data_IF_695806522760
#
_entry.id   IF_695806522760
#
_cell.length_a   1.000
_cell.length_b   1.000
_cell.length_c   1.000
_cell.angle_alpha   90.00
_cell.angle_beta   90.00
_cell.angle_gamma   90.00
#
_symmetry.space_group_name_H-M   'P 1'
#
loop_
_entity.id
_entity.type
_entity.pdbx_description
1 polymer ?
#
# COMPACT_ATOMS: atom_id res chain seq x y z
N UNK A 1 -7.90 -18.96 -92.07
CA UNK A 1 -6.50 -18.49 -91.07
C UNK A 1 -8.02 -18.36 -90.21
N UNK A 2 -7.81 -18.83 -89.15
CA UNK A 2 -8.50 -18.77 -87.78
C UNK A 2 -7.45 -17.85 -86.56
N UNK A 3 -8.09 -16.86 -86.25
CA UNK A 3 -6.88 -16.25 -85.10
C UNK A 3 -8.27 -16.28 -83.59
N UNK A 4 -7.24 -17.27 -82.50
CA UNK A 4 -7.74 -17.57 -81.47
C UNK A 4 -7.25 -16.36 -80.78
N UNK A 5 -8.34 -15.75 -79.70
CA UNK A 5 -8.19 -14.65 -78.69
C UNK A 5 -8.35 -15.75 -77.43
N UNK A 6 -7.43 -15.32 -76.92
CA UNK A 6 -7.33 -16.38 -75.48
C UNK A 6 -7.58 -14.89 -74.47
N UNK A 7 -8.44 -15.15 -73.44
CA UNK A 7 -8.78 -14.48 -72.75
C UNK A 7 -8.36 -14.70 -71.33
N UNK A 8 -7.60 -13.30 -70.86
CA UNK A 8 -6.57 -13.49 -70.02
C UNK A 8 -7.68 -12.90 -68.52
N UNK A 9 -7.77 -14.22 -67.62
CA UNK A 9 -8.76 -13.74 -66.02
C UNK A 9 -7.55 -13.31 -65.52
N UNK A 10 -7.93 -12.17 -65.19
CA UNK A 10 -6.94 -11.32 -63.76
C UNK A 10 -7.94 -11.85 -62.23
N UNK A 11 -7.27 -12.57 -61.32
CA UNK A 11 -7.49 -13.33 -60.27
C UNK A 11 -7.06 -11.63 -59.49
N UNK A 12 -8.21 -11.03 -59.00
CA UNK A 12 -8.06 -10.40 -57.70
C UNK A 12 -8.29 -11.22 -56.49
N UNK A 13 -6.55 -10.63 -56.06
CA UNK A 13 -6.97 -11.38 -54.51
C UNK A 13 -7.03 -10.21 -53.58
N UNK A 14 -7.92 -10.86 -52.90
CA UNK A 14 -8.72 -9.66 -51.49
C UNK A 14 -7.59 -10.08 -50.06
N UNK A 15 -7.02 -9.32 -49.84
CA UNK A 15 -6.30 -9.28 -48.54
C UNK A 15 -7.08 -8.78 -47.47
N UNK A 16 -7.46 -9.74 -46.79
CA UNK A 16 -7.96 -9.55 -45.28
C UNK A 16 -7.06 -9.20 -44.38
N UNK A 17 -6.45 -8.11 -44.26
CA UNK A 17 -5.87 -7.50 -43.10
C UNK A 17 -6.79 -8.15 -42.29
N UNK A 18 -6.68 -9.25 -41.15
CA UNK A 18 -6.51 -9.33 -39.81
C UNK A 18 -6.07 -8.48 -39.16
N UNK A 19 -6.46 -7.55 -38.47
CA UNK A 19 -6.16 -6.50 -37.35
C UNK A 19 -5.93 -7.56 -36.18
N UNK A 20 -4.97 -7.66 -35.80
CA UNK A 20 -4.95 -7.90 -34.28
C UNK A 20 -4.80 -6.94 -33.52
N UNK A 21 -6.00 -7.36 -32.72
CA UNK A 21 -6.07 -6.86 -31.43
C UNK A 21 -5.53 -7.07 -30.67
N UNK A 22 -4.49 -6.73 -29.75
CA UNK A 22 -3.50 -6.70 -29.11
C UNK A 22 -4.54 -6.36 -27.72
N UNK A 23 -4.86 -7.49 -27.15
CA UNK A 23 -5.61 -7.23 -25.85
C UNK A 23 -4.15 -6.73 -24.58
N UNK A 24 -4.60 -5.32 -24.39
CA UNK A 24 -3.87 -4.85 -23.18
C UNK A 24 -3.80 -5.31 -22.30
N UNK A 25 -2.39 -6.58 -21.88
CA UNK A 25 -2.22 -7.38 -20.50
C UNK A 25 -2.42 -5.25 -19.87
N UNK A 26 -3.58 -6.48 -18.59
CA UNK A 26 -3.52 -5.54 -17.58
C UNK A 26 -2.57 -5.88 -16.57
N UNK A 27 -2.06 -4.79 -16.20
CA UNK A 27 -0.97 -4.74 -14.95
C UNK A 27 -1.34 -5.91 -14.09
N UNK A 28 -0.29 -6.52 -13.83
CA UNK A 28 -0.46 -7.43 -12.93
C UNK A 28 -0.13 -6.94 -11.61
N UNK A 29 -1.04 -7.17 -10.59
CA UNK A 29 -0.98 -6.89 -9.54
C UNK A 29 0.03 -8.31 -8.78
N UNK A 30 0.69 -7.21 -8.19
CA UNK A 30 1.89 -8.02 -6.99
C UNK A 30 1.17 -8.69 -6.08
N UNK A 31 1.52 -9.96 -5.87
CA UNK A 31 0.93 -11.00 -5.25
C UNK A 31 0.66 -10.30 -3.72
N UNK A 32 -0.18 -10.50 -2.52
CA UNK A 32 -0.17 -10.13 -1.31
C UNK A 32 1.39 -10.74 -0.55
N UNK A 33 1.76 -9.66 0.13
CA UNK A 33 3.35 -10.33 1.28
C UNK A 33 3.27 -10.14 2.06
N UNK A 34 2.86 -11.41 2.90
CA UNK A 34 2.89 -11.83 4.22
C UNK A 34 4.10 -11.41 4.78
N UNK A 35 3.98 -11.87 6.22
CA UNK A 35 5.14 -11.21 7.37
C UNK A 35 6.13 -10.02 7.10
N UNK A 36 5.18 -9.34 7.18
CA UNK A 36 6.03 -7.77 7.13
C UNK A 36 5.58 -6.97 8.50
N UNK A 37 6.76 -6.49 9.06
CA UNK A 37 6.88 -5.52 10.15
C UNK A 37 6.45 -3.95 9.09
N UNK A 38 5.91 -3.06 9.87
CA UNK A 38 6.00 -1.78 8.98
C UNK A 38 6.15 -1.27 10.32
N UNK A 39 7.61 -0.46 10.23
CA UNK A 39 8.41 0.40 11.01
C UNK A 39 8.61 1.44 10.80
N UNK A 40 8.17 2.78 12.02
CA UNK A 40 8.49 4.08 11.80
C UNK A 40 10.01 4.80 12.05
N UNK A 41 10.00 5.67 11.22
CA UNK A 41 11.33 6.51 11.06
C UNK A 41 11.87 6.64 12.55
N UNK A 42 11.04 7.59 13.33
CA UNK A 42 10.86 8.38 14.36
C UNK A 42 11.24 7.50 15.48
N UNK A 43 10.50 6.48 15.39
CA UNK A 43 10.39 5.91 16.92
C UNK A 43 11.13 4.43 17.29
N UNK A 44 11.72 3.90 15.53
CA UNK A 44 12.07 2.62 15.36
C UNK A 44 10.69 1.42 15.28
N UNK A 45 10.02 1.78 16.47
CA UNK A 45 8.92 1.14 16.44
C UNK A 45 7.87 0.38 15.34
N UNK A 46 7.58 -0.80 15.68
CA UNK A 46 6.91 -1.62 14.82
C UNK A 46 5.27 -1.41 14.89
N UNK A 47 4.40 -1.10 13.81
CA UNK A 47 3.27 -1.30 14.18
C UNK A 47 2.64 -2.54 14.20
N UNK A 48 1.49 -2.44 15.42
CA UNK A 48 0.64 -3.53 16.32
C UNK A 48 -0.45 -2.68 16.74
N UNK A 49 -1.31 -3.95 17.26
CA UNK A 49 -2.40 -3.92 17.74
C UNK A 49 -2.38 -3.41 18.91
N UNK A 50 -2.94 -1.93 19.88
CA UNK A 50 -3.15 -2.14 21.46
C UNK A 50 -3.53 -3.17 21.99
N UNK A 51 -2.36 -3.93 23.46
CA UNK A 51 -2.84 -4.67 24.38
C UNK A 51 -2.56 -6.10 22.93
N UNK A 52 -2.17 -6.18 22.08
CA UNK A 52 -2.16 -6.91 21.33
C UNK A 52 -3.41 -7.80 21.05
N UNK A 53 -4.26 -7.18 21.22
CA UNK A 53 -5.90 -7.48 21.03
C UNK A 53 -6.48 -7.76 19.87
N UNK A 54 -7.16 -8.43 19.16
CA UNK A 54 -7.39 -9.04 17.80
C UNK A 54 -9.08 -8.68 17.41
N UNK A 55 -9.97 -7.94 18.16
CA UNK A 55 -10.70 -7.26 18.27
C UNK A 55 -10.98 -6.27 17.15
N UNK A 56 -12.65 -5.91 16.74
CA UNK A 56 -12.76 -4.83 15.86
C UNK A 56 -12.45 -3.42 16.16
N UNK A 57 -12.07 -2.91 15.86
CA UNK A 57 -12.16 -1.67 16.44
C UNK A 57 -10.72 -1.16 17.20
N UNK A 58 -10.14 -2.33 17.56
CA UNK A 58 -8.89 -1.86 18.20
C UNK A 58 -7.69 -1.59 17.29
N UNK A 59 -7.21 -0.30 18.14
CA UNK A 59 -6.57 0.51 17.74
C UNK A 59 -4.83 0.05 17.54
N UNK A 60 -4.48 0.84 16.47
CA UNK A 60 -3.38 0.65 15.96
C UNK A 60 -2.06 1.35 16.63
N UNK A 61 -1.05 1.00 17.41
CA UNK A 61 -0.32 1.94 17.52
C UNK A 61 1.11 1.35 17.23
N UNK A 62 2.17 2.18 17.47
CA UNK A 62 3.86 1.60 17.48
C UNK A 62 4.38 0.95 18.57
N UNK A 63 5.02 -0.35 18.57
CA UNK A 63 5.68 -1.06 19.13
C UNK A 63 7.24 -1.14 19.02
N UNK A 64 7.69 -0.09 20.74
CA UNK A 64 9.04 -0.41 21.03
C UNK A 64 10.11 -1.00 21.48
N UNK A 65 9.50 -1.63 22.25
CA UNK A 65 10.03 -2.81 23.41
C UNK A 65 10.37 -3.96 22.29
N UNK A 66 11.75 -3.82 22.12
CA UNK A 66 12.00 -5.27 21.62
C UNK A 66 11.85 -6.33 22.63
N UNK A 67 11.19 -6.35 23.76
CA UNK A 67 10.89 -7.53 24.38
C UNK A 67 9.51 -8.09 24.41
N UNK A 68 8.77 -7.05 23.77
CA UNK A 68 7.58 -7.02 23.21
C UNK A 68 7.27 -7.68 21.60
N UNK A 69 6.89 -9.17 22.43
CA UNK A 69 6.47 -9.86 20.69
C UNK A 69 5.69 -10.33 20.72
N UNK A 70 4.41 -9.09 19.99
CA UNK A 70 3.14 -8.91 19.63
C UNK A 70 2.76 -10.43 18.42
N UNK A 71 1.93 -10.98 18.60
CA UNK A 71 1.32 -11.61 17.20
C UNK A 71 0.74 -10.76 16.82
N UNK A 72 0.59 -9.52 16.91
CA UNK A 72 -0.42 -8.25 16.06
C UNK A 72 0.79 -7.35 15.79
N UNK A 73 2.57 -7.71 15.38
CA UNK A 73 3.07 -7.03 14.49
C UNK A 73 3.04 -7.43 12.98
N UNK A 74 2.27 -8.57 12.76
CA UNK A 74 2.51 -9.53 12.02
C UNK A 74 1.40 -8.88 10.64
N UNK A 75 1.59 -8.33 9.44
CA UNK A 75 0.96 -7.80 8.38
C UNK A 75 1.28 -8.27 7.19
N UNK A 76 0.18 -8.64 6.72
CA UNK A 76 0.16 -9.13 4.88
C UNK A 76 -0.47 -7.47 4.64
N UNK A 77 0.47 -7.52 3.27
CA UNK A 77 0.55 -6.32 2.64
C UNK A 77 -0.01 -6.48 1.20
N UNK A 78 -0.63 -5.90 0.30
CA UNK A 78 -1.06 -6.46 -0.99
C UNK A 78 -0.79 -4.76 -1.63
N UNK A 79 -0.10 -4.73 -3.11
CA UNK A 79 -0.08 -3.45 -3.21
C UNK A 79 -0.60 -3.86 -5.47
N UNK A 80 -0.90 -2.22 -5.57
CA UNK A 80 -1.51 -1.95 -6.67
C UNK A 80 0.00 -1.70 -7.59
N UNK A 81 -0.13 -1.83 -8.96
CA UNK A 81 1.02 -1.74 -9.89
C UNK A 81 1.23 -0.11 -9.39
N UNK A 82 2.64 0.13 -9.57
CA UNK A 82 3.20 1.34 -9.36
C UNK A 82 2.54 2.37 -10.39
N UNK A 83 2.15 3.49 -9.81
CA UNK A 83 1.81 4.42 -10.63
C UNK A 83 0.02 4.33 -11.00
N UNK A 84 -0.16 3.44 -10.35
CA UNK A 84 -2.02 2.79 -11.24
C UNK A 84 -3.05 4.08 -10.18
N UNK A 85 -2.59 4.73 -9.22
CA UNK A 85 -3.79 5.35 -8.89
C UNK A 85 -3.16 6.83 -9.05
N UNK A 86 -2.15 7.23 -9.29
CA UNK A 86 -1.60 8.48 -9.04
C UNK A 86 0.22 8.63 -9.50
N UNK A 87 0.55 9.15 -10.15
CA UNK A 87 2.49 9.30 -10.20
C UNK A 87 3.37 9.09 -9.07
N UNK A 88 3.98 7.66 -8.84
CA UNK A 88 4.54 8.24 -7.46
C UNK A 88 4.06 7.48 -6.13
N UNK A 89 3.28 6.60 -6.85
CA UNK A 89 2.42 6.06 -5.67
C UNK A 89 2.38 4.89 -5.52
N UNK A 90 1.97 3.99 -5.03
CA UNK A 90 1.57 2.76 -4.81
C UNK A 90 0.08 2.77 -3.76
N UNK A 91 -0.96 1.96 -4.43
CA UNK A 91 -2.13 1.97 -3.71
C UNK A 91 -1.80 0.70 -2.60
N UNK A 92 -2.08 0.44 -1.30
CA UNK A 92 -1.69 -0.67 -0.66
C UNK A 92 -2.70 -1.10 0.22
N UNK A 93 -3.53 -1.99 0.74
CA UNK A 93 -4.19 -2.45 1.93
C UNK A 93 -3.12 -3.36 2.94
N UNK A 94 -3.25 -3.05 3.85
CA UNK A 94 -2.89 -3.45 5.07
C UNK A 94 -3.77 -4.55 6.25
N UNK A 95 -3.23 -5.79 5.73
CA UNK A 95 -4.04 -6.69 7.14
C UNK A 95 -3.43 -7.17 8.06
N UNK A 96 -3.62 -7.18 9.11
CA UNK A 96 -3.20 -7.95 10.28
C UNK A 96 -3.03 -9.26 10.37
N UNK A 97 -2.23 -9.95 10.49
CA UNK A 97 -2.36 -11.69 10.31
C UNK A 97 -2.98 -11.85 11.55
N UNK A 98 -2.69 -12.16 12.45
CA UNK A 98 -3.30 -12.45 14.27
C UNK A 98 -4.68 -11.95 14.09
N UNK A 99 -5.21 -11.16 13.80
CA UNK A 99 -6.43 -10.37 13.70
C UNK A 99 -7.68 -10.73 12.76
N UNK A 100 -6.81 -10.78 11.25
CA UNK A 100 -7.57 -10.57 9.94
C UNK A 100 -8.13 -9.67 9.78
N UNK A 101 -7.67 -8.79 10.13
CA UNK A 101 -8.54 -7.26 9.90
C UNK A 101 -7.03 -5.92 9.10
N UNK A 102 -8.46 -5.79 8.35
CA UNK A 102 -7.68 -4.56 7.92
C UNK A 102 -7.69 -2.96 8.45
N UNK A 103 -6.36 -2.26 8.40
CA UNK A 103 -6.05 -0.84 8.81
C UNK A 103 -6.82 -0.04 8.30
N UNK A 104 -7.30 0.75 9.18
CA UNK A 104 -8.43 1.91 8.53
C UNK A 104 -8.16 2.96 9.38
N UNK A 105 -8.69 4.55 8.89
CA UNK A 105 -9.27 5.26 9.87
C UNK A 105 -10.43 4.88 10.17
N UNK A 106 -10.46 5.27 11.93
CA UNK A 106 -11.82 5.04 12.76
C UNK A 106 -12.98 5.92 12.08
N UNK A 107 -12.77 6.79 11.47
CA UNK A 107 -13.92 7.73 10.86
C UNK A 107 -13.87 7.54 9.60
N UNK A 108 -15.00 7.41 8.83
CA UNK A 108 -15.78 7.67 7.56
C UNK A 108 -15.04 8.80 6.80
N UNK A 109 -15.43 9.68 7.40
CA UNK A 109 -14.61 10.90 7.01
C UNK A 109 -13.45 11.54 7.76
N UNK A 110 -12.35 11.16 7.68
CA UNK A 110 -11.29 11.35 8.47
C UNK A 110 -10.73 13.03 8.47
N UNK A 111 -10.49 13.17 9.68
CA UNK A 111 -10.11 14.67 9.64
C UNK A 111 -8.71 14.61 10.59
N UNK A 112 -7.84 15.47 10.54
CA UNK A 112 -6.58 15.33 11.74
C UNK A 112 -7.17 15.23 13.20
N UNK A 113 -6.10 14.48 13.49
CA UNK A 113 -6.59 13.82 15.00
C UNK A 113 -7.21 12.59 14.78
N UNK A 114 -8.55 11.49 14.12
CA UNK A 114 -8.52 10.81 13.58
C UNK A 114 -7.62 9.50 13.57
N UNK A 115 -8.23 8.54 14.93
CA UNK A 115 -7.03 7.71 15.20
C UNK A 115 -7.30 6.50 14.12
N UNK A 116 -6.44 5.20 13.86
CA UNK A 116 -6.17 4.32 12.94
C UNK A 116 -6.51 3.09 13.81
N UNK A 117 -7.50 2.31 13.24
CA UNK A 117 -8.13 1.30 13.96
C UNK A 117 -7.93 -0.41 12.50
N UNK A 118 -8.26 -1.00 13.43
CA UNK A 118 -8.38 -2.29 12.11
C UNK A 118 -9.88 -2.95 12.31
N UNK A 119 -10.58 -3.40 11.57
CA UNK A 119 -11.66 -3.64 11.20
C UNK A 119 -12.02 -4.81 10.17
N UNK A 120 -12.92 -5.30 10.20
CA UNK A 120 -13.14 -6.71 9.06
C UNK A 120 -12.76 -6.16 7.67
N UNK A 121 -12.11 -6.94 6.86
CA UNK A 121 -11.49 -6.40 5.87
C UNK A 121 -12.77 -6.39 4.37
N UNK A 122 -13.31 -5.60 3.98
CA UNK A 122 -14.29 -5.05 3.35
C UNK A 122 -14.05 -4.63 1.75
N UNK A 123 -12.92 -4.28 1.46
CA UNK A 123 -12.53 -4.04 0.27
C UNK A 123 -12.48 -2.21 -0.06
N UNK A 124 -13.19 -1.29 0.71
CA UNK A 124 -13.58 -0.21 0.78
C UNK A 124 -11.98 0.58 0.64
N UNK A 125 -12.55 1.91 0.54
CA UNK A 125 -11.49 2.91 0.35
C UNK A 125 -10.99 3.58 1.96
N UNK A 126 -12.06 3.22 2.66
CA UNK A 126 -11.17 3.27 3.92
C UNK A 126 -10.05 2.30 4.17
N UNK A 127 -10.05 1.07 3.76
CA UNK A 127 -8.86 0.53 3.59
C UNK A 127 -8.15 0.77 3.05
N UNK A 128 -7.91 1.31 1.94
CA UNK A 128 -7.15 1.72 1.14
C UNK A 128 -5.80 2.96 1.02
N UNK A 129 -4.97 2.39 1.12
CA UNK A 129 -3.76 3.49 1.43
C UNK A 129 -2.95 4.02 0.32
N UNK A 130 -2.89 5.30 -0.01
CA UNK A 130 -2.10 5.54 -1.11
C UNK A 130 -0.25 6.17 0.04
N UNK A 131 0.39 5.46 -0.65
CA UNK A 131 2.14 5.46 -0.28
C UNK A 131 2.86 6.47 -1.47
N UNK A 132 3.45 7.35 -0.75
CA UNK A 132 4.46 8.08 -1.54
C UNK A 132 5.86 8.51 -1.07
N UNK A 133 6.24 7.63 -1.83
CA UNK A 133 8.21 7.98 -1.84
C UNK A 133 8.80 8.94 -0.83
N UNK A 134 9.96 8.85 0.15
CA UNK A 134 10.43 10.16 0.87
C UNK A 134 11.27 9.98 -0.34
N UNK A 135 11.39 10.97 -0.92
CA UNK A 135 13.06 11.50 -1.74
C UNK A 135 13.69 12.75 -1.33
N UNK A 136 14.92 12.51 -1.17
CA UNK A 136 16.32 13.60 -0.97
C UNK A 136 17.22 13.45 -2.56
N UNK A 137 16.69 14.91 -3.08
CA UNK A 137 17.43 14.63 -4.40
C UNK A 137 16.37 14.01 -5.23
N UNK A 138 17.11 13.19 -6.04
CA UNK A 138 16.59 12.36 -7.22
C UNK A 138 16.04 10.73 -6.45
N UNK A 139 17.03 10.51 -5.21
CA UNK A 139 16.80 9.31 -4.33
C UNK A 139 15.94 8.78 -3.67
N UNK A 140 15.53 7.67 -3.80
CA UNK A 140 14.40 7.39 -2.73
C UNK A 140 15.07 6.79 -1.38
N UNK A 141 14.68 7.25 -0.55
CA UNK A 141 15.54 7.27 0.73
C UNK A 141 14.78 5.30 1.38
N UNK A 142 13.64 4.74 0.90
CA UNK A 142 13.32 3.48 1.63
C UNK A 142 12.28 3.81 2.46
N UNK A 143 11.99 5.26 2.66
CA UNK A 143 10.72 5.58 3.34
C UNK A 143 9.65 5.97 2.62
N UNK A 144 8.34 6.13 3.31
CA UNK A 144 7.36 6.19 2.58
C UNK A 144 6.02 7.19 3.75
N UNK A 145 5.40 8.13 3.01
CA UNK A 145 4.34 8.63 3.80
C UNK A 145 3.13 7.94 3.31
N UNK A 146 2.21 7.30 4.28
CA UNK A 146 0.81 6.45 4.20
C UNK A 146 0.09 7.07 4.48
N UNK A 147 -0.91 7.83 3.26
CA UNK A 147 -2.13 8.57 3.14
C UNK A 147 -3.19 7.51 3.03
N UNK A 148 -4.52 7.69 3.94
CA UNK A 148 -5.41 7.14 3.67
C UNK A 148 -6.12 7.49 2.06
N UNK A 149 -6.75 6.69 1.34
CA UNK A 149 -7.18 7.03 0.39
C UNK A 149 -8.57 8.05 0.08
N UNK A 150 -9.77 7.77 1.30
CA UNK A 150 -10.77 8.84 1.24
C UNK A 150 -9.63 10.13 1.91
N UNK A 151 -9.04 10.28 2.47
CA UNK A 151 -7.99 11.67 2.17
C UNK A 151 -6.81 11.62 2.13
N UNK A 152 -6.18 12.00 1.18
CA UNK A 152 -4.67 11.89 0.78
C UNK A 152 -4.12 13.41 1.34
N UNK A 153 -4.58 13.90 1.95
CA UNK A 153 -4.43 15.83 3.12
C UNK A 153 -3.51 14.43 4.06
N UNK A 154 -3.88 13.90 4.41
CA UNK A 154 -3.55 13.04 6.19
C UNK A 154 -2.99 11.96 5.87
N UNK A 155 -2.06 11.81 6.46
CA UNK A 155 -1.42 10.88 6.88
C UNK A 155 -1.09 10.16 8.52
N UNK A 156 -0.84 8.60 8.44
CA UNK A 156 -0.26 8.11 9.42
C UNK A 156 0.60 8.27 10.50
N UNK A 157 0.91 8.77 11.53
CA UNK A 157 1.48 9.76 11.88
C UNK A 157 1.89 8.73 13.56
N UNK A 158 2.73 9.43 14.51
CA UNK A 158 3.00 9.15 15.62
C UNK A 158 2.29 10.40 16.62
N UNK A 159 1.48 10.17 17.41
CA UNK A 159 0.03 10.68 18.28
C UNK A 159 1.40 11.66 18.85
N UNK A 160 2.28 11.32 19.71
CA UNK A 160 3.26 11.56 20.75
C UNK A 160 4.16 10.26 20.58
N UNK A 161 5.41 11.07 20.81
CA UNK A 161 7.04 10.19 20.91
C UNK A 161 7.14 10.09 22.59
N UNK A 162 6.76 9.02 22.89
CA UNK A 162 6.99 8.89 24.05
C UNK A 162 8.29 8.20 24.60
N UNK A 163 8.98 7.76 25.68
CA UNK A 163 10.18 7.49 26.30
C UNK A 163 9.14 5.64 26.75
N UNK A 164 8.29 5.33 26.49
CA UNK A 164 7.47 4.49 26.88
C UNK A 164 7.27 3.48 25.96
N UNK A 165 6.94 2.09 26.37
CA UNK A 165 7.40 0.80 25.16
C UNK A 165 6.22 0.62 23.87
N UNK A 166 5.29 1.98 24.26
CA UNK A 166 4.65 2.24 22.87
C UNK A 166 3.90 3.32 22.55
N UNK A 167 3.35 3.88 21.32
CA UNK A 167 2.97 4.64 20.60
C UNK A 167 1.89 4.77 20.26
N UNK A 168 0.60 5.74 20.40
CA UNK A 168 -0.37 5.79 19.95
C UNK A 168 -0.36 6.75 18.43
N UNK A 169 -0.91 6.58 17.54
CA UNK A 169 -1.26 6.68 16.21
C UNK A 169 -2.32 7.29 16.21
N UNK A 170 -2.43 8.41 14.72
CA UNK A 170 -3.45 9.17 14.44
C UNK A 170 -3.18 9.88 13.30
N UNK A 171 -4.23 10.26 12.45
CA UNK A 171 -3.99 11.20 11.06
C UNK A 171 -3.67 12.43 11.72
N UNK A 172 -2.37 12.98 11.03
CA UNK A 172 -2.45 13.88 10.66
C UNK A 172 -1.55 14.91 9.11
N UNK A 173 -1.54 16.27 8.93
CA UNK A 173 -1.27 16.20 7.61
C UNK A 173 -0.07 15.47 6.94
N UNK A 174 -0.13 15.64 5.30
CA UNK A 174 0.40 14.75 4.93
C UNK A 174 1.45 15.79 4.57
N UNK A 175 3.12 15.07 5.18
CA UNK A 175 3.98 16.19 4.72
C UNK A 175 5.10 15.69 5.41
N UNK A 176 6.06 15.47 4.69
CA UNK A 176 7.36 14.41 5.02
C UNK A 176 8.14 14.93 6.08
N UNK A 177 7.98 13.88 7.57
CA UNK A 177 8.66 14.19 8.55
C UNK A 177 8.34 12.77 9.62
N UNK A 178 9.89 12.62 10.60
CA UNK A 178 10.42 11.64 10.60
C UNK A 178 8.94 10.66 11.46
N UNK A 179 7.83 11.24 12.21
CA UNK A 179 7.11 10.73 12.94
C UNK A 179 5.70 10.11 11.51
N UNK A 180 5.74 10.38 10.72
CA UNK A 180 5.13 10.33 9.27
C UNK A 180 5.66 8.87 7.81
N UNK A 181 6.92 8.81 8.69
CA UNK A 181 7.74 8.10 7.67
C UNK A 181 7.84 6.39 7.67
N UNK A 182 7.23 5.74 6.85
CA UNK A 182 7.22 4.05 7.62
C UNK A 182 7.87 3.35 6.33
N UNK A 183 8.52 2.78 6.82
CA UNK A 183 8.86 1.37 5.83
C UNK A 183 8.09 0.26 6.12
N UNK A 184 8.18 -0.92 4.95
CA UNK A 184 8.08 -2.25 5.06
C UNK A 184 9.48 -3.07 5.59
N UNK A 185 9.67 -4.16 6.42
CA UNK A 185 10.92 -4.90 6.75
C UNK A 185 10.19 -6.34 7.04
N UNK A 186 11.41 -7.41 7.00
CA UNK A 186 10.84 -8.36 7.10
C UNK A 186 10.12 -8.78 8.77
N UNK A 187 9.56 -9.71 8.84
CA UNK A 187 9.37 -10.30 10.20
C UNK A 187 10.04 -10.53 10.95
N UNK A 188 10.10 -9.96 12.62
CA UNK A 188 11.30 -9.68 13.32
C UNK A 188 12.55 -9.37 13.01
N UNK A 189 12.44 -8.18 12.18
CA UNK A 189 13.78 -7.33 11.28
C UNK A 189 14.26 -6.80 12.96
N UNK A 190 15.80 -6.80 13.42
CA UNK A 190 16.16 -6.23 14.23
C UNK A 190 15.37 -4.66 14.20
N UNK A 191 15.23 -3.79 15.28
CA UNK A 191 14.71 -2.45 15.38
C UNK A 191 16.03 -1.54 14.86
N UNK A 192 16.73 -1.09 13.94
CA UNK A 192 17.83 -0.39 13.63
C UNK A 192 17.76 0.81 14.75
N UNK A 193 18.28 0.56 15.70
CA UNK A 193 18.63 1.95 16.87
C UNK A 193 19.22 2.92 15.52
N UNK A 194 18.57 3.79 14.74
CA UNK A 194 19.52 5.43 14.19
C UNK A 194 19.64 6.06 15.41
#
# INVERSE_FOLDING_TARGET
>A
MSWNRRALASSAAVLALAGIVAAGAAPASAAPQPNRDIVNKMSGGRLALLSNGTGENNAAITLRDPAWNYSTESWETDFSAWGADAPNTYTATFKNEAANKCLQPSSATPVRGTTIVVKTCDGSQLQKWSLIREMVGDTHTGWWIYRPMVNKDLAMSLNRYNDGSWDSLYLNYAQPSSDRLWRLAANNSPIANS
#
